data_IF_406311624727
#
_entry.id   IF_406311624727
#
_cell.length_a   1.000
_cell.length_b   1.000
_cell.length_c   1.000
_cell.angle_alpha   90.00
_cell.angle_beta   90.00
_cell.angle_gamma   90.00
#
_symmetry.space_group_name_H-M   'P 1'
#
loop_
_entity.id
_entity.type
_entity.pdbx_description
1 polymer ?
#
# COMPACT_ATOMS: atom_id res chain seq x y z
N UNK A 1 5.75 19.67 -2.91
CA UNK A 1 5.86 20.13 -1.49
C UNK A 1 5.86 21.76 -1.33
N UNK A 2 4.97 22.18 -1.01
CA UNK A 2 5.04 23.81 -1.00
C UNK A 2 5.77 25.05 0.04
N UNK A 3 5.76 24.00 1.20
CA UNK A 3 6.47 24.91 2.21
C UNK A 3 6.75 23.75 3.27
N UNK A 4 7.86 24.40 3.62
CA UNK A 4 7.94 23.77 5.31
C UNK A 4 8.43 24.77 6.31
N UNK A 5 7.85 24.52 7.45
CA UNK A 5 8.33 25.51 8.58
C UNK A 5 8.05 25.21 9.91
N UNK A 6 8.51 25.62 11.18
CA UNK A 6 8.62 25.28 12.50
C UNK A 6 7.87 26.17 13.60
N UNK A 7 6.82 25.33 13.85
CA UNK A 7 5.45 25.73 15.16
C UNK A 7 5.96 25.60 16.37
N UNK A 8 6.20 26.50 16.94
CA UNK A 8 6.88 26.34 18.64
C UNK A 8 5.47 26.44 19.54
N UNK A 9 4.86 25.31 19.94
CA UNK A 9 3.54 25.22 20.54
C UNK A 9 4.32 25.12 22.05
N UNK A 10 3.24 24.95 23.02
CA UNK A 10 3.38 24.78 24.12
C UNK A 10 3.81 23.28 24.52
N UNK A 11 3.90 22.48 23.78
CA UNK A 11 4.42 21.28 24.11
C UNK A 11 6.01 20.93 23.15
N UNK A 12 6.57 22.24 22.47
CA UNK A 12 7.58 21.97 21.65
C UNK A 12 7.40 22.61 20.52
N UNK A 13 8.74 22.02 19.97
CA UNK A 13 8.70 23.08 18.42
C UNK A 13 8.36 21.26 17.62
N UNK A 14 7.14 21.75 16.35
CA UNK A 14 7.14 20.98 15.61
C UNK A 14 7.35 21.23 14.08
N UNK A 15 7.81 20.61 13.55
CA UNK A 15 7.87 20.73 12.30
C UNK A 15 6.71 20.22 10.93
N UNK A 16 6.59 21.27 10.27
CA UNK A 16 5.30 21.49 9.64
C UNK A 16 5.83 21.46 8.32
N UNK A 17 5.13 20.48 7.23
CA UNK A 17 5.34 20.40 5.70
C UNK A 17 3.80 20.74 5.32
N UNK A 18 4.01 21.43 4.04
CA UNK A 18 2.59 22.07 3.03
C UNK A 18 2.85 21.31 2.17
N UNK A 19 1.48 20.38 1.74
CA UNK A 19 1.88 19.49 0.94
C UNK A 19 0.62 19.38 0.44
N UNK A 20 0.18 19.23 -1.25
CA UNK A 20 -0.89 19.07 -1.82
C UNK A 20 -1.64 17.84 -1.45
N UNK A 21 -3.00 18.39 -1.10
CA UNK A 21 -4.18 18.28 -0.55
C UNK A 21 -4.73 16.73 -1.79
N UNK A 22 -4.60 15.73 -1.14
CA UNK A 22 -4.81 14.40 -1.24
C UNK A 22 -6.43 13.99 -0.67
N UNK A 23 -6.69 12.97 -1.55
CA UNK A 23 -7.91 12.48 -1.29
C UNK A 23 -7.81 11.70 -0.12
N UNK A 24 -9.09 10.25 0.03
CA UNK A 24 -9.01 9.17 0.55
C UNK A 24 -7.35 8.34 -0.08
N UNK A 25 -7.30 7.47 1.00
CA UNK A 25 -6.39 6.01 0.43
C UNK A 25 -7.08 5.19 -0.05
N UNK A 26 -6.30 4.02 -0.52
CA UNK A 26 -7.23 3.03 -1.26
C UNK A 26 -7.53 2.04 -0.46
N UNK A 27 -7.29 1.80 0.87
CA UNK A 27 -7.42 0.88 1.43
C UNK A 27 -8.93 1.37 2.58
N UNK A 28 -9.05 2.77 2.84
CA UNK A 28 -10.45 3.17 3.45
C UNK A 28 -11.22 3.53 2.35
N UNK A 29 -10.81 3.45 1.05
CA UNK A 29 -11.85 3.35 -0.04
C UNK A 29 -12.35 1.86 -0.49
N UNK A 30 -11.62 1.02 -0.27
CA UNK A 30 -12.33 -0.39 -0.45
C UNK A 30 -13.03 -0.50 1.40
N UNK A 31 -12.33 -0.06 2.26
CA UNK A 31 -13.43 -0.39 3.74
C UNK A 31 -14.24 -0.21 3.39
N UNK A 32 -14.77 0.92 3.26
CA UNK A 32 -15.91 1.67 3.46
C UNK A 32 -17.00 2.11 2.13
N UNK A 33 -16.45 1.96 0.97
CA UNK A 33 -17.17 2.16 -0.32
C UNK A 33 -17.29 1.00 -1.18
N UNK A 34 -16.71 -0.21 -1.34
CA UNK A 34 -16.25 -1.12 -1.99
C UNK A 34 -17.19 -2.18 -1.66
N UNK A 35 -18.45 -2.77 -2.09
CA UNK A 35 -19.17 -3.52 -1.85
C UNK A 35 -18.26 -5.30 -1.99
N UNK A 36 -18.28 -5.52 -0.94
CA UNK A 36 -17.38 -7.14 -0.89
C UNK A 36 -15.70 -6.70 -1.36
N UNK A 37 -15.63 -5.43 -0.50
CA UNK A 37 -13.90 -5.11 -0.31
C UNK A 37 -13.11 -5.24 -1.40
N UNK A 38 -13.57 -4.74 -2.43
CA UNK A 38 -13.08 -5.25 -3.90
C UNK A 38 -13.01 -3.95 -4.84
N UNK A 39 -11.82 -3.32 -5.07
CA UNK A 39 -12.52 -1.97 -6.11
C UNK A 39 -12.98 -2.58 -7.32
N UNK A 40 -13.87 -2.01 -8.19
CA UNK A 40 -14.01 -2.20 -9.69
C UNK A 40 -12.44 -2.64 -10.62
N UNK A 41 -13.19 -3.36 -11.50
CA UNK A 41 -11.88 -3.94 -12.16
C UNK A 41 -11.05 -3.03 -13.25
N UNK A 42 -11.53 -2.17 -13.99
CA UNK A 42 -10.88 -0.86 -14.35
C UNK A 42 -10.16 -0.07 -13.79
N UNK A 43 -10.80 0.36 -12.37
CA UNK A 43 -10.34 0.79 -11.56
C UNK A 43 -8.50 0.45 -10.67
N UNK A 44 -8.65 -0.73 -10.14
CA UNK A 44 -7.62 -1.69 -10.14
C UNK A 44 -6.61 -1.76 -10.95
N UNK A 45 -7.06 -2.01 -12.60
CA UNK A 45 -5.90 -1.92 -13.95
C UNK A 45 -5.69 -0.32 -13.98
N UNK A 46 -5.83 0.69 -13.87
CA UNK A 46 -5.75 2.06 -13.36
C UNK A 46 -4.77 2.21 -12.62
N UNK A 47 -4.91 2.04 -11.33
CA UNK A 47 -4.60 2.29 -10.26
C UNK A 47 -3.30 1.64 -10.44
N UNK A 48 -3.45 0.20 -10.71
CA UNK A 48 -2.11 -0.63 -10.96
C UNK A 48 -0.90 0.11 -11.75
N UNK A 49 -1.15 0.20 -13.15
CA UNK A 49 -0.50 1.20 -13.92
C UNK A 49 0.11 2.62 -13.40
N UNK A 50 -0.88 3.32 -12.23
CA UNK A 50 -0.04 4.65 -12.02
C UNK A 50 1.12 4.32 -11.03
N UNK A 51 0.76 3.66 -10.24
CA UNK A 51 1.33 2.46 -9.16
C UNK A 51 2.88 2.23 -9.82
N UNK A 52 2.85 1.71 -10.91
CA UNK A 52 4.17 0.74 -11.45
C UNK A 52 4.69 2.24 -12.48
N UNK A 53 4.14 3.42 -12.58
CA UNK A 53 4.82 4.79 -13.59
C UNK A 53 5.28 5.60 -12.18
N UNK A 54 4.72 5.66 -11.20
CA UNK A 54 5.14 6.18 -10.19
C UNK A 54 6.41 5.54 -9.38
N UNK A 55 6.49 4.30 -9.17
CA UNK A 55 7.53 3.71 -8.69
C UNK A 55 8.90 3.76 -10.09
N UNK A 56 8.53 3.37 -11.12
CA UNK A 56 9.55 3.87 -12.11
C UNK A 56 10.33 5.23 -11.87
N UNK A 57 9.87 6.04 -11.68
CA UNK A 57 9.64 7.65 -11.46
C UNK A 57 10.80 7.59 -10.50
N UNK A 58 10.66 6.99 -9.20
CA UNK A 58 11.46 7.16 -8.07
C UNK A 58 12.83 6.36 -8.37
N UNK A 59 12.60 5.36 -9.16
CA UNK A 59 13.42 4.30 -9.51
C UNK A 59 14.36 4.93 -10.69
N UNK A 60 14.13 5.96 -11.10
CA UNK A 60 14.71 6.16 -12.20
C UNK A 60 15.43 7.77 -11.67
N UNK A 61 15.11 8.04 -10.50
CA UNK A 61 15.55 8.90 -9.58
C UNK A 61 16.47 8.84 -8.31
N UNK A 62 17.00 7.26 -7.94
CA UNK A 62 17.41 6.67 -7.14
C UNK A 62 16.99 6.40 -5.76
N UNK A 63 15.43 6.98 -5.80
CA UNK A 63 15.15 6.59 -4.87
C UNK A 63 14.23 5.19 -4.28
N UNK A 64 14.02 4.63 -3.27
CA UNK A 64 12.90 3.73 -2.59
C UNK A 64 12.14 4.38 -2.33
N UNK A 65 10.88 4.09 -2.18
CA UNK A 65 10.11 4.67 -1.50
C UNK A 65 10.00 3.28 0.43
N UNK A 66 10.18 2.68 0.69
CA UNK A 66 10.41 1.84 1.46
C UNK A 66 8.76 0.84 2.02
N UNK A 67 7.84 1.77 1.69
CA UNK A 67 6.52 1.66 2.81
C UNK A 67 5.47 1.50 1.70
N UNK A 68 5.27 1.30 0.47
CA UNK A 68 4.67 0.71 -0.64
C UNK A 68 3.27 -0.32 -0.05
N UNK A 69 1.85 0.27 0.40
CA UNK A 69 1.03 -0.61 0.12
C UNK A 69 -0.38 0.63 0.52
N UNK A 70 -1.43 -0.23 -0.37
CA UNK A 70 -2.86 0.53 -0.20
C UNK A 70 -3.07 1.97 0.49
N UNK A 71 -2.80 1.95 2.24
CA UNK A 71 -2.79 2.84 2.59
C UNK A 71 -1.99 4.49 2.32
N UNK A 72 -1.03 3.80 1.77
CA UNK A 72 0.20 5.35 1.24
C UNK A 72 -0.43 5.49 -0.48
N UNK A 73 -1.41 4.56 -1.48
CA UNK A 73 -1.90 5.34 -2.28
C UNK A 73 -2.78 6.11 -2.20
N UNK A 74 -2.94 7.29 -2.65
CA UNK A 74 -4.32 8.12 -2.23
C UNK A 74 -5.27 8.31 -4.00
N UNK A 75 -5.86 8.76 -3.84
CA UNK A 75 -6.79 9.44 -4.68
C UNK A 75 -6.75 10.92 -4.98
N UNK A 76 -6.18 11.56 -6.24
CA UNK A 76 -6.25 12.84 -5.97
C UNK A 76 -7.93 13.25 -6.24
N UNK A 77 -7.61 14.54 -5.95
CA UNK A 77 -9.65 15.01 -5.98
C UNK A 77 -9.32 16.20 -7.06
N UNK A 78 -9.99 16.09 -8.26
CA UNK A 78 -9.94 16.89 -9.57
C UNK A 78 -10.57 18.51 -8.74
N UNK A 79 -9.63 19.40 -8.95
CA UNK A 79 -10.06 21.08 -9.23
C UNK A 79 -10.09 21.30 -7.59
N UNK A 80 -9.75 20.79 -5.94
CA UNK A 80 -9.77 20.65 -5.13
C UNK A 80 -9.13 22.08 -4.58
N UNK A 81 -8.01 22.07 -5.15
CA UNK A 81 -7.48 23.97 -5.07
C UNK A 81 -7.65 24.90 -5.71
N UNK A 82 -8.99 24.59 -6.54
CA UNK A 82 -9.44 25.90 -7.48
C UNK A 82 -10.81 26.00 -6.45
N UNK A 83 -11.25 25.05 -5.21
CA UNK A 83 -12.37 25.60 -4.52
C UNK A 83 -12.02 26.79 -3.77
N UNK A 84 -12.83 27.77 -3.27
CA UNK A 84 -13.05 28.90 -1.89
C UNK A 84 -13.16 27.54 -0.93
N UNK A 85 -12.84 28.29 0.17
CA UNK A 85 -12.88 27.55 1.42
C UNK A 85 -14.64 27.64 1.43
N UNK A 86 -15.64 28.26 1.22
CA UNK A 86 -16.99 28.07 1.23
C UNK A 86 -17.18 26.81 0.54
N UNK A 87 -16.49 26.82 -0.68
CA UNK A 87 -16.89 25.37 -1.72
C UNK A 87 -16.44 24.19 -1.14
N UNK A 88 -15.19 24.70 -0.62
CA UNK A 88 -14.68 23.21 0.15
C UNK A 88 -15.21 22.40 0.93
N UNK A 89 -16.35 23.06 1.50
CA UNK A 89 -16.91 23.15 2.83
C UNK A 89 -18.51 22.28 2.60
N UNK A 90 -18.74 22.98 1.79
CA UNK A 90 -19.96 22.96 1.20
C UNK A 90 -20.00 21.24 0.45
N UNK A 91 -18.52 21.11 0.32
CA UNK A 91 -18.50 19.68 -0.54
C UNK A 91 -18.30 18.61 0.44
N UNK A 92 -17.76 18.79 1.34
CA UNK A 92 -17.39 17.69 2.31
C UNK A 92 -17.83 17.71 3.58
N UNK A 93 -18.95 18.65 3.85
CA UNK A 93 -19.52 19.12 5.29
C UNK A 93 -18.49 20.18 5.92
N UNK A 94 -19.61 20.50 6.85
CA UNK A 94 -19.13 21.33 7.75
C UNK A 94 -18.79 20.46 9.24
N UNK A 95 -17.23 21.22 9.43
CA UNK A 95 -16.39 20.45 10.26
C UNK A 95 -17.20 20.07 11.63
N UNK A 96 -17.58 18.56 11.83
CA UNK A 96 -17.88 18.28 13.26
C UNK A 96 -16.84 18.27 14.68
N UNK A 97 -17.48 19.41 15.70
CA UNK A 97 -16.15 19.32 16.47
C UNK A 97 -16.84 18.52 17.46
N UNK A 98 -15.79 17.99 18.61
CA UNK A 98 -16.24 17.27 20.34
C UNK A 98 -15.41 18.44 21.11
N UNK A 99 -16.13 18.80 22.22
CA UNK A 99 -15.56 19.32 22.86
C UNK A 99 -14.54 18.29 23.63
N UNK A 100 -13.26 18.69 24.13
CA UNK A 100 -12.54 17.80 25.06
C UNK A 100 -12.62 18.59 26.45
N UNK A 101 -12.96 17.59 27.41
CA UNK A 101 -13.18 17.62 29.00
C UNK A 101 -12.93 16.18 29.99
N UNK A 102 -12.29 17.11 30.98
CA UNK A 102 -11.69 16.30 32.08
C UNK A 102 -12.74 15.24 32.33
N UNK A 103 -12.40 13.90 32.61
CA UNK A 103 -13.66 12.98 33.03
C UNK A 103 -13.22 13.28 34.81
N UNK A 104 -12.96 13.91 35.27
CA UNK A 104 -12.63 14.25 36.93
C UNK A 104 -13.08 16.14 36.82
N UNK A 105 -13.74 16.50 36.33
CA UNK A 105 -14.59 18.09 35.68
C UNK A 105 -13.39 18.73 36.23
N UNK A 106 -12.36 18.88 36.28
CA UNK A 106 -11.01 19.78 36.30
C UNK A 106 -11.25 20.49 34.81
N UNK A 107 -10.22 21.90 35.23
CA UNK A 107 -10.10 22.15 33.84
C UNK A 107 -9.07 22.20 33.08
N UNK A 108 -8.50 21.93 31.68
CA UNK A 108 -7.62 21.40 30.83
C UNK A 108 -6.66 22.26 31.23
N UNK A 109 -5.29 21.49 30.87
CA UNK A 109 -4.38 22.01 30.95
C UNK A 109 -3.76 23.02 29.61
N UNK A 110 -2.91 23.83 29.67
CA UNK A 110 -2.85 24.74 28.54
C UNK A 110 -2.23 23.65 27.45
N UNK A 111 -2.06 22.38 27.52
CA UNK A 111 -1.08 21.74 26.55
C UNK A 111 -2.39 20.60 25.90
N UNK A 112 -3.54 20.65 26.09
CA UNK A 112 -4.47 19.86 26.16
C UNK A 112 -5.59 20.35 24.88
N UNK A 113 -5.49 20.10 23.42
CA UNK A 113 -6.93 20.43 23.01
C UNK A 113 -7.91 20.77 23.46
N UNK A 114 -8.75 21.98 23.43
CA UNK A 114 -9.73 22.68 23.50
C UNK A 114 -10.75 21.75 22.59
N UNK A 115 -10.76 20.98 21.70
CA UNK A 115 -11.52 20.90 21.01
C UNK A 115 -10.69 19.49 20.22
N UNK A 116 -11.36 18.72 19.32
CA UNK A 116 -11.14 17.90 18.72
C UNK A 116 -12.10 17.60 17.31
N UNK A 117 -11.39 17.87 16.20
CA UNK A 117 -12.39 17.72 15.21
C UNK A 117 -12.35 16.00 14.16
N UNK A 118 -13.77 16.07 14.24
CA UNK A 118 -14.02 14.42 13.56
C UNK A 118 -13.15 14.34 12.42
N UNK A 119 -12.70 12.89 11.70
CA UNK A 119 -12.36 13.51 9.81
C UNK A 119 -13.70 12.94 8.80
N UNK A 120 -13.36 13.94 7.89
CA UNK A 120 -13.83 14.34 7.31
C UNK A 120 -14.39 12.66 6.65
N UNK A 121 -15.60 12.42 6.15
CA UNK A 121 -15.82 11.45 4.88
C UNK A 121 -15.99 11.63 3.32
N UNK A 122 -15.89 11.17 2.71
CA UNK A 122 -16.24 11.38 0.94
C UNK A 122 -17.67 10.30 1.21
N UNK A 123 -18.49 11.18 0.48
CA UNK A 123 -19.89 10.39 0.30
C UNK A 123 -19.73 9.65 -0.90
N UNK A 124 -20.18 8.60 -0.82
CA UNK A 124 -20.30 7.24 -1.76
C UNK A 124 -20.33 7.52 -3.37
N UNK A 125 -20.90 9.07 -3.87
CA UNK A 125 -21.48 9.67 -5.05
C UNK A 125 -20.34 10.19 -5.59
N UNK A 126 -19.06 10.75 -4.22
CA UNK A 126 -18.23 11.57 -4.97
C UNK A 126 -16.88 10.29 -5.01
N UNK A 127 -16.79 9.58 -4.26
CA UNK A 127 -15.55 8.15 -4.39
C UNK A 127 -16.00 7.52 -5.98
N UNK A 128 -17.49 7.21 -6.31
CA UNK A 128 -17.40 6.55 -7.14
C UNK A 128 -17.09 7.13 -8.45
N UNK A 129 -17.76 8.51 -8.72
CA UNK A 129 -16.99 9.45 -9.76
C UNK A 129 -15.36 9.32 -9.57
N UNK A 130 -14.87 9.49 -8.38
CA UNK A 130 -13.08 9.43 -8.13
C UNK A 130 -12.73 8.16 -9.10
N UNK A 131 -13.41 6.73 -8.67
CA UNK A 131 -12.91 5.55 -9.51
C UNK A 131 -13.37 5.56 -10.96
N UNK A 132 -14.04 6.28 -10.71
CA UNK A 132 -14.44 6.06 -12.45
C UNK A 132 -13.20 5.94 -13.25
N UNK A 133 -12.74 7.42 -12.85
CA UNK A 133 -11.25 7.70 -13.35
C UNK A 133 -10.16 8.22 -13.14
N UNK A 134 -9.82 7.03 -11.88
CA UNK A 134 -8.57 7.31 -10.69
C UNK A 134 -7.93 7.99 -11.41
N UNK A 135 -7.63 9.30 -10.38
CA UNK A 135 -5.80 9.58 -10.64
C UNK A 135 -5.24 9.34 -9.22
N UNK A 136 -4.32 8.57 -9.08
CA UNK A 136 -3.37 8.92 -7.66
C UNK A 136 -2.44 9.51 -7.51
N UNK A 137 -1.68 9.53 -6.08
CA UNK A 137 -0.63 9.80 -6.05
C UNK A 137 -0.12 9.08 -4.75
N UNK A 138 0.88 8.62 -5.13
CA UNK A 138 1.85 7.87 -3.98
C UNK A 138 2.34 8.88 -2.71
N UNK A 139 2.16 8.59 -1.47
CA UNK A 139 1.87 9.03 -0.62
C UNK A 139 2.92 8.88 0.61
N UNK A 140 3.45 9.45 1.58
CA UNK A 140 4.17 9.21 2.97
C UNK A 140 5.68 8.63 2.59
N UNK A 141 6.32 9.57 2.30
CA UNK A 141 7.49 9.56 2.30
C UNK A 141 8.40 8.98 3.51
N UNK A 142 7.66 8.85 4.29
CA UNK A 142 8.33 8.44 6.21
C UNK A 142 9.53 7.90 6.39
N UNK A 143 9.46 6.83 5.27
CA UNK A 143 10.46 5.45 5.17
C UNK A 143 11.18 6.00 3.78
N UNK A 144 11.10 6.70 3.37
CA UNK A 144 11.68 6.90 2.01
C UNK A 144 13.36 6.98 1.75
N UNK A 145 14.08 6.30 1.00
CA UNK A 145 15.16 6.40 1.07
C UNK A 145 16.56 6.90 -0.13
N UNK A 146 17.58 6.48 -0.54
CA UNK A 146 18.27 7.04 -1.26
C UNK A 146 18.99 5.43 -1.55
N UNK A 147 19.24 5.15 -3.13
CA UNK A 147 20.17 3.89 -3.37
C UNK A 147 21.38 4.37 -2.69
N UNK A 148 21.96 4.99 -2.15
CA UNK A 148 23.58 5.26 -1.34
C UNK A 148 23.08 5.17 0.17
N UNK A 149 22.19 5.64 0.75
CA UNK A 149 22.35 5.51 2.37
C UNK A 149 22.40 3.98 2.54
N UNK A 150 23.09 3.56 3.32
CA UNK A 150 23.38 2.05 4.22
C UNK A 150 21.77 1.99 5.51
N UNK A 151 21.26 1.26 4.50
CA UNK A 151 19.91 0.79 5.12
C UNK A 151 20.20 -0.12 6.05
N UNK A 152 20.06 -0.85 7.12
CA UNK A 152 19.72 -1.50 8.28
C UNK A 152 18.66 -2.69 8.43
N UNK A 153 17.41 -1.56 7.66
CA UNK A 153 15.89 -1.99 8.06
C UNK A 153 15.05 -1.38 7.25
N UNK A 154 13.70 -1.73 7.46
CA UNK A 154 12.55 -0.88 6.88
C UNK A 154 11.50 -1.13 7.68
N UNK A 155 10.66 -0.25 8.01
CA UNK A 155 9.41 -0.50 8.74
C UNK A 155 8.14 -1.17 8.15
N UNK A 156 8.39 -1.73 7.19
CA UNK A 156 7.56 -1.84 5.83
C UNK A 156 6.47 -2.81 6.58
N UNK A 157 5.06 -2.62 6.55
CA UNK A 157 4.14 -4.14 6.84
C UNK A 157 4.35 -5.09 6.93
N UNK A 158 4.62 -6.38 7.87
CA UNK A 158 5.26 -7.37 7.61
C UNK A 158 4.14 -8.16 6.06
N UNK A 159 3.10 -7.99 6.08
CA UNK A 159 2.43 -8.55 4.83
C UNK A 159 2.69 -8.44 3.74
N UNK A 160 3.41 -7.32 3.05
CA UNK A 160 3.88 -6.57 2.25
C UNK A 160 5.41 -6.07 2.12
N UNK A 161 5.99 -6.75 3.04
CA UNK A 161 7.63 -6.87 3.26
C UNK A 161 8.23 -7.48 2.13
N UNK A 162 9.35 -7.02 1.45
CA UNK A 162 9.81 -7.94 0.58
C UNK A 162 10.71 -8.69 1.75
N UNK A 163 11.27 -9.78 0.78
CA UNK A 163 12.13 -11.19 1.55
C UNK A 163 13.66 -10.98 2.02
N UNK A 164 14.26 -9.92 1.11
CA UNK A 164 15.51 -9.25 1.39
C UNK A 164 15.65 -8.60 2.70
N UNK A 165 14.11 -7.95 3.51
CA UNK A 165 14.28 -7.19 4.34
C UNK A 165 14.51 -7.91 5.69
N UNK A 166 13.48 -9.60 5.46
CA UNK A 166 13.63 -10.08 6.43
C UNK A 166 14.94 -10.97 6.64
N UNK A 167 15.67 -11.41 5.43
CA UNK A 167 16.72 -12.00 5.65
C UNK A 167 18.34 -11.52 5.84
N UNK A 168 17.92 -9.78 5.97
CA UNK A 168 18.67 -8.77 6.30
C UNK A 168 19.81 -8.90 5.22
N UNK A 169 19.66 -9.02 3.81
CA UNK A 169 20.46 -8.64 3.21
C UNK A 169 20.42 -7.19 2.83
N UNK A 170 21.12 -6.96 1.69
CA UNK A 170 21.39 -5.84 0.85
C UNK A 170 19.83 -4.71 0.39
N UNK A 171 19.62 -4.09 0.74
CA UNK A 171 18.66 -3.48 0.48
C UNK A 171 18.65 -2.05 -0.86
N UNK A 172 18.20 -2.34 -1.74
CA UNK A 172 17.83 -0.78 -2.62
C UNK A 172 16.61 -0.84 -3.08
N UNK A 173 16.18 0.10 -3.99
CA UNK A 173 14.62 0.74 -4.47
C UNK A 173 13.67 -0.70 -4.85
N UNK A 174 14.34 -1.62 -5.19
CA UNK A 174 14.01 -3.35 -5.65
C UNK A 174 12.91 -4.00 -4.50
N UNK A 175 12.93 -3.36 -3.20
CA UNK A 175 11.83 -3.41 -2.05
C UNK A 175 10.58 -3.53 -2.72
N UNK A 176 10.44 -2.06 -3.31
CA UNK A 176 9.03 -1.54 -3.65
C UNK A 176 8.43 -2.06 -4.76
N UNK A 177 9.53 -3.26 -5.76
CA UNK A 177 8.97 -4.02 -6.81
C UNK A 177 8.03 -4.59 -6.13
N UNK A 178 8.23 -5.49 -5.11
CA UNK A 178 7.68 -6.47 -4.02
C UNK A 178 6.88 -6.22 -3.68
N UNK A 179 6.51 -4.97 -3.21
CA UNK A 179 5.48 -4.44 -2.28
C UNK A 179 4.74 -4.43 -3.44
N UNK A 180 4.78 -3.80 -4.74
CA UNK A 180 3.99 -3.38 -5.80
C UNK A 180 3.69 -4.72 -6.22
N UNK A 181 4.01 -5.59 -5.81
CA UNK A 181 3.62 -6.97 -6.51
C UNK A 181 2.57 -7.67 -5.28
N UNK A 182 2.78 -7.34 -4.05
CA UNK A 182 1.60 -7.62 -3.31
C UNK A 182 0.26 -6.60 -3.12
N UNK A 183 0.64 -5.52 -3.42
CA UNK A 183 -0.32 -3.88 -3.59
C UNK A 183 -1.34 -4.27 -5.08
N UNK A 184 -0.78 -4.72 -5.75
CA UNK A 184 -1.33 -5.35 -7.49
C UNK A 184 -2.09 -6.40 -6.48
N UNK A 185 -2.01 -7.37 -6.06
CA UNK A 185 -2.78 -8.69 -5.29
C UNK A 185 -3.58 -8.28 -4.99
N UNK A 186 -3.65 -7.14 -3.77
CA UNK A 186 -4.92 -6.87 -2.87
C UNK A 186 -5.86 -5.43 -3.95
N UNK A 187 -5.44 -5.20 -4.63
CA UNK A 187 -6.18 -4.29 -5.50
C UNK A 187 -6.69 -4.89 -6.49
N UNK A 188 -6.55 -6.50 -6.95
CA UNK A 188 -7.49 -7.03 -7.95
C UNK A 188 -8.29 -8.05 -6.55
N UNK A 189 -8.00 -8.78 -5.55
CA UNK A 189 -8.74 -9.42 -4.55
C UNK A 189 -9.51 -8.80 -3.91
N UNK A 190 -9.11 -8.08 -3.70
CA UNK A 190 -9.52 -7.40 -1.80
C UNK A 190 -9.17 -7.59 -0.56
N UNK A 191 -7.90 -8.25 -1.21
CA UNK A 191 -6.95 -8.77 0.05
C UNK A 191 -5.20 -9.31 0.34
N UNK A 192 -4.51 -8.83 0.88
CA UNK A 192 -2.91 -9.17 0.58
C UNK A 192 -3.08 -10.78 0.41
N UNK A 193 -1.61 -10.74 -0.37
CA UNK A 193 -0.99 -12.21 -0.67
C UNK A 193 -0.97 -13.47 0.59
N UNK A 194 -0.59 -12.92 1.55
CA UNK A 194 -0.24 -14.16 2.64
C UNK A 194 -1.59 -13.42 3.76
N UNK A 195 -1.88 -14.46 3.99
CA UNK A 195 -2.22 -14.46 6.18
C UNK A 195 -1.62 -13.14 6.63
N UNK A 196 -2.34 -12.52 7.48
CA UNK A 196 -2.15 -11.73 8.41
C UNK A 196 -2.60 -11.99 10.09
N UNK A 197 -3.09 -13.22 10.22
CA UNK A 197 -3.50 -13.48 11.53
C UNK A 197 -2.29 -14.23 12.10
N UNK A 198 -1.91 -13.84 13.06
CA UNK A 198 -0.54 -13.45 13.91
C UNK A 198 0.55 -14.21 12.99
N UNK A 199 0.81 -13.65 12.05
CA UNK A 199 1.85 -13.67 11.11
C UNK A 199 3.72 -12.87 12.00
N UNK A 200 3.95 -14.45 11.45
CA UNK A 200 5.63 -14.36 12.46
C UNK A 200 6.31 -14.00 11.29
N UNK A 201 7.48 -13.45 10.83
CA UNK A 201 8.27 -13.67 9.61
C UNK A 201 8.89 -15.26 9.13
N UNK A 202 9.06 -16.04 10.03
CA UNK A 202 9.12 -17.46 9.67
C UNK A 202 7.91 -18.19 8.70
N UNK A 203 6.47 -17.82 9.08
CA UNK A 203 5.39 -18.21 8.57
C UNK A 203 5.41 -17.09 7.41
N UNK A 204 5.87 -15.66 7.52
CA UNK A 204 5.44 -15.31 6.15
C UNK A 204 6.81 -15.60 4.90
N UNK A 205 7.53 -16.22 5.44
CA UNK A 205 8.40 -16.83 4.10
C UNK A 205 8.19 -18.03 3.97
N UNK A 206 7.68 -19.15 4.54
CA UNK A 206 7.08 -20.17 4.42
C UNK A 206 5.76 -19.63 3.52
N UNK A 207 5.06 -18.99 3.28
CA UNK A 207 3.97 -18.39 2.66
C UNK A 207 4.73 -18.30 1.21
N UNK A 208 5.60 -17.05 0.90
CA UNK A 208 6.44 -17.01 0.22
C UNK A 208 7.02 -18.00 -0.69
N UNK A 209 7.32 -18.79 0.12
CA UNK A 209 7.72 -19.81 -0.97
C UNK A 209 7.12 -20.85 -1.64
N UNK A 210 5.87 -20.49 -0.94
CA UNK A 210 4.58 -21.59 -1.00
C UNK A 210 3.69 -20.70 -2.10
N UNK A 211 3.59 -19.46 -2.46
CA UNK A 211 3.11 -19.01 -3.45
C UNK A 211 3.85 -18.85 -4.38
N UNK A 212 4.99 -18.66 -4.15
CA UNK A 212 6.43 -18.16 -5.81
C UNK A 212 6.98 -19.32 -5.85
N UNK A 213 6.49 -19.45 -7.77
CA UNK A 213 7.25 -20.59 -8.16
C UNK A 213 9.14 -19.63 -8.52
N UNK A 214 9.73 -20.14 -7.36
CA UNK A 214 11.17 -19.37 -7.46
C UNK A 214 11.89 -20.08 -6.07
N UNK A 215 13.41 -20.09 -6.92
CA UNK A 215 14.02 -20.76 -5.74
C UNK A 215 14.64 -19.58 -5.16
N UNK A 216 14.98 -19.91 -3.38
CA UNK A 216 15.59 -19.29 -2.35
C UNK A 216 17.23 -18.89 -3.16
N UNK A 217 17.69 -17.61 -2.74
CA UNK A 217 19.35 -17.58 -3.30
C UNK A 217 20.26 -18.29 -2.63
N UNK A 218 20.62 -18.81 -2.59
CA UNK A 218 21.41 -19.54 -1.65
C UNK A 218 21.89 -19.28 -0.26
N UNK A 219 22.40 -17.79 -1.06
CA UNK A 219 22.75 -16.67 0.80
C UNK A 219 21.60 -16.92 1.89
N UNK A 220 20.31 -17.22 1.04
CA UNK A 220 19.23 -16.97 2.15
C UNK A 220 18.65 -18.69 2.52
N UNK A 221 19.17 -19.67 1.96
CA UNK A 221 18.65 -20.81 2.70
C UNK A 221 19.15 -21.45 3.77
N UNK A 222 20.68 -20.57 4.17
CA UNK A 222 20.91 -21.07 5.56
C UNK A 222 20.58 -20.32 6.85
N UNK A 223 19.97 -19.46 6.69
CA UNK A 223 19.25 -18.32 7.66
C UNK A 223 17.78 -19.03 7.23
N UNK A 224 17.42 -19.74 6.21
CA UNK A 224 16.15 -19.85 6.35
C UNK A 224 15.60 -21.29 7.04
N UNK A 225 16.87 -22.38 7.12
CA UNK A 225 16.61 -23.40 7.74
C UNK A 225 16.80 -22.86 9.51
N UNK A 226 17.44 -21.93 9.30
CA UNK A 226 17.33 -21.61 10.70
C UNK A 226 15.89 -21.27 11.60
N UNK A 227 15.72 -20.39 10.54
CA UNK A 227 14.50 -19.88 11.20
C UNK A 227 13.00 -20.64 11.21
N UNK A 228 12.85 -21.86 9.97
CA UNK A 228 11.77 -22.31 9.61
C UNK A 228 11.92 -23.28 11.58
N UNK A 229 13.38 -23.61 11.68
CA UNK A 229 13.12 -25.12 12.47
C UNK A 229 12.36 -26.21 12.38
N UNK A 230 12.04 -27.20 13.65
CA UNK A 230 11.46 -28.24 13.33
C UNK A 230 9.54 -27.90 13.48
N UNK A 231 9.15 -26.90 13.58
CA UNK A 231 7.88 -26.85 14.11
C UNK A 231 7.10 -26.06 12.76
N UNK A 232 7.49 -25.47 11.86
CA UNK A 232 6.68 -25.38 10.90
C UNK A 232 6.01 -26.34 10.01
N UNK A 233 5.16 -26.85 10.01
CA UNK A 233 4.44 -28.24 9.01
C UNK A 233 3.85 -27.12 8.13
N UNK A 234 4.61 -28.09 6.76
CA UNK A 234 3.59 -27.94 5.46
C UNK A 234 2.29 -28.26 5.30
N UNK A 235 1.86 -27.06 4.58
CA UNK A 235 0.03 -26.68 4.72
C UNK A 235 -0.36 -27.21 2.86
N UNK A 236 -1.37 -27.33 2.99
CA UNK A 236 -1.82 -26.98 1.65
C UNK A 236 -1.55 -25.65 1.02
N UNK A 237 -0.41 -25.92 0.12
CA UNK A 237 0.11 -24.99 -0.47
C UNK A 237 -0.56 -24.23 -2.21
N UNK A 238 -1.06 -23.48 -2.19
CA UNK A 238 -1.59 -22.47 -3.53
C UNK A 238 -0.21 -21.86 -3.81
N UNK A 239 -0.22 -22.14 -5.43
CA UNK A 239 0.94 -21.08 -6.52
C UNK A 239 -0.07 -20.21 -6.36
N UNK A 240 0.48 -19.13 -7.07
CA UNK A 240 0.27 -17.42 -6.97
C UNK A 240 -1.65 -17.72 -7.85
N UNK A 241 -1.04 -18.62 -9.38
CA UNK A 241 -2.28 -17.65 -9.64
C UNK A 241 -3.32 -18.98 -8.96
N UNK A 242 -3.41 -19.62 -8.97
CA UNK A 242 -4.68 -20.66 -7.88
C UNK A 242 -4.94 -20.41 -6.83
N UNK A 243 -4.15 -19.17 -5.99
CA UNK A 243 -4.61 -18.73 -4.60
C UNK A 243 -4.99 -17.67 -5.18
N UNK A 244 -4.60 -16.38 -6.34
CA UNK A 244 -5.58 -15.32 -6.96
C UNK A 244 -6.89 -15.94 -7.05
N UNK A 245 -6.82 -16.65 -8.14
CA UNK A 245 -8.23 -17.62 -8.82
C UNK A 245 -9.12 -18.06 -7.50
N UNK A 246 -8.57 -18.94 -6.51
CA UNK A 246 -9.56 -19.12 -5.55
C UNK A 246 -9.74 -18.32 -4.61
N UNK A 247 -8.93 -17.33 -4.10
CA UNK A 247 -9.39 -15.65 -3.68
C UNK A 247 -10.87 -15.10 -4.27
N UNK A 248 -10.54 -14.88 -5.62
CA UNK A 248 -11.57 -14.01 -6.83
C UNK A 248 -12.67 -14.50 -6.70
N UNK A 249 -12.47 -16.14 -6.47
CA UNK A 249 -13.33 -16.47 -7.16
C UNK A 249 -14.47 -17.29 -5.81
N UNK A 250 -13.93 -17.44 -5.05
CA UNK A 250 -14.55 -18.17 -3.28
C UNK A 250 -16.07 -17.21 -3.02
N UNK A 251 -16.05 -15.81 -3.24
CA UNK A 251 -17.01 -15.25 -3.11
C UNK A 251 -18.01 -14.78 -4.10
N UNK A 252 -19.17 -14.76 -3.13
CA UNK A 252 -20.44 -14.15 -4.49
C UNK A 252 -20.40 -12.69 -4.40
N UNK A 253 -19.03 -12.34 -5.11
CA UNK A 253 -18.79 -10.80 -5.25
C UNK A 253 -19.18 -11.09 -7.01
N UNK A 254 -19.41 -9.93 -7.19
CA UNK A 254 -19.70 -9.25 -8.43
C UNK A 254 -18.33 -9.50 -9.22
N UNK A 255 -18.56 -10.96 -10.21
CA UNK A 255 -17.37 -11.19 -10.99
C UNK A 255 -16.98 -10.06 -12.12
N UNK A 256 -15.44 -9.27 -12.07
CA UNK A 256 -15.40 -8.45 -13.13
C UNK A 256 -14.11 -8.80 -13.95
N UNK A 257 -13.59 -9.55 -13.42
CA UNK A 257 -12.29 -10.14 -14.07
C UNK A 257 -12.53 -11.57 -14.70
N UNK A 258 -12.03 -11.86 -15.68
CA UNK A 258 -12.19 -13.28 -16.42
C UNK A 258 -10.94 -14.14 -15.65
N UNK A 259 -11.01 -15.46 -15.84
CA UNK A 259 -9.41 -17.04 -15.40
C UNK A 259 -8.40 -15.94 -16.02
N UNK A 260 -8.79 -16.09 -17.21
CA UNK A 260 -7.66 -15.73 -18.32
C UNK A 260 -6.98 -14.18 -18.07
N UNK A 261 -7.72 -12.73 -18.01
CA UNK A 261 -7.13 -11.98 -16.97
C UNK A 261 -6.33 -12.05 -15.51
N UNK A 262 -6.96 -12.45 -14.90
CA UNK A 262 -6.31 -13.21 -13.59
C UNK A 262 -4.90 -13.93 -13.66
N UNK A 263 -4.75 -14.44 -14.57
CA UNK A 263 -4.07 -15.35 -14.96
C UNK A 263 -2.56 -14.50 -15.95
N UNK A 264 -2.89 -13.24 -16.17
CA UNK A 264 -2.38 -12.53 -16.70
C UNK A 264 -1.68 -11.51 -15.81
N UNK A 265 -2.39 -11.07 -14.75
CA UNK A 265 -2.25 -10.52 -14.09
C UNK A 265 -1.26 -11.33 -12.85
N UNK A 266 -1.91 -12.30 -12.61
CA UNK A 266 -0.35 -13.58 -12.07
C UNK A 266 0.57 -13.40 -12.05
N UNK A 267 0.46 -13.80 -13.85
CA UNK A 267 2.24 -13.82 -14.92
C UNK A 267 3.01 -12.50 -14.25
N UNK A 268 2.37 -11.38 -14.16
CA UNK A 268 2.91 -9.39 -14.09
C UNK A 268 3.36 -9.78 -12.53
N UNK A 269 2.46 -10.06 -11.67
CA UNK A 269 3.09 -10.18 -10.07
C UNK A 269 4.06 -10.90 -10.04
N UNK A 270 4.23 -12.37 -10.66
CA UNK A 270 5.10 -13.42 -10.37
C UNK A 270 6.68 -12.84 -10.90
N UNK A 271 6.66 -11.70 -11.63
CA UNK A 271 7.80 -11.13 -12.02
C UNK A 271 8.16 -9.72 -10.93
N UNK A 272 7.28 -8.98 -10.54
CA UNK A 272 7.74 -8.56 -9.21
C UNK A 272 8.11 -8.88 -8.34
N UNK A 273 7.51 -10.47 -7.88
CA UNK A 273 8.06 -10.82 -6.41
C UNK A 273 8.87 -12.06 -6.71
N UNK A 274 9.97 -11.79 -7.48
CA UNK A 274 11.11 -12.78 -7.43
C UNK A 274 11.90 -12.96 -6.44
N UNK A 275 12.45 -13.72 -5.58
CA UNK A 275 13.38 -13.71 -4.97
C UNK A 275 14.63 -13.38 -4.66
N UNK A 276 15.31 -13.40 -5.65
CA UNK A 276 16.96 -12.65 -5.94
C UNK A 276 16.19 -11.27 -6.28
N UNK A 277 16.61 -9.97 -5.88
CA UNK A 277 16.30 -8.65 -6.07
C UNK A 277 16.73 -8.40 -7.82
N UNK A 278 17.79 -8.67 -7.75
CA UNK A 278 18.24 -8.23 -9.09
C UNK A 278 17.53 -8.93 -10.16
N UNK A 279 17.09 -10.16 -10.40
CA UNK A 279 15.91 -10.46 -11.38
C UNK A 279 14.63 -10.28 -11.25
N UNK A 280 13.80 -9.64 -10.44
CA UNK A 280 12.97 -8.87 -10.57
C UNK A 280 12.37 -7.74 -11.91
N UNK A 281 11.30 -7.82 -12.72
CA UNK A 281 10.99 -7.05 -13.72
C UNK A 281 11.07 -5.52 -13.20
N UNK A 282 11.42 -4.53 -14.01
CA UNK A 282 11.29 -3.47 -14.14
C UNK A 282 10.10 -2.69 -14.43
N UNK A 283 9.72 -1.88 -14.13
CA UNK A 283 8.23 -1.05 -14.31
C UNK A 283 7.86 -1.09 -15.77
N UNK A 284 8.90 -0.37 -16.11
CA UNK A 284 8.86 -0.34 -17.71
C UNK A 284 8.38 -1.31 -18.91
N UNK A 285 9.05 -2.68 -17.92
CA UNK A 285 8.67 -4.21 -18.91
C UNK A 285 7.71 -4.32 -18.72
N UNK A 286 6.74 -4.33 -17.33
CA UNK A 286 5.25 -4.45 -17.02
C UNK A 286 4.67 -3.67 -17.76
N UNK A 287 4.68 -2.52 -17.66
CA UNK A 287 3.98 -1.41 -18.28
C UNK A 287 3.63 -1.90 -19.94
N UNK A 288 4.49 -2.21 -20.74
CA UNK A 288 4.62 -2.51 -21.82
C UNK A 288 3.93 -4.50 -22.28
N UNK A 289 2.98 -4.95 -21.11
CA UNK A 289 2.47 -5.75 -21.45
C UNK A 289 1.21 -5.89 -21.86
N UNK A 290 -0.01 -6.41 -22.93
CA UNK A 290 -1.07 -6.23 -22.67
C UNK A 290 -2.01 -5.95 -22.32
N UNK A 291 -1.52 -6.64 -20.71
CA UNK A 291 -3.15 -6.24 -19.66
C UNK A 291 -2.99 -4.93 -19.40
N UNK A 292 -1.89 -3.79 -19.53
CA UNK A 292 -1.84 -2.58 -19.38
C UNK A 292 -1.95 -1.53 -20.86
N UNK A 293 -2.37 -1.96 -21.65
CA UNK A 293 -2.93 -1.46 -23.12
C UNK A 293 -4.33 -1.36 -23.27
#
# INVERSE_FOLDING_TARGET
MWDQFTLIGPNGSHDCLVLDLVGPNIADIIDSHCRGDRLPSHAAKSISRQVLQGIDYLASNGIGHGDLHTRNIALEIPELHLLSERDFIARLGEPEMGLVTRRDGKSLSSNIPTCIVRPSSFRHKDVQRLLSSPSIKIIDFGEAFFNHDTLNTLHTPLPVRAPEIVFGDRLDNRVDLWSTGCLMFELVTGQPPFDVVMLTPPMLVQQMIELIDDELPSRWQVKWKEMKGEGLQQQDAWKLQSWMEEVYFDNNKHLEFTRDELRAIAKLIARLMRFEPSTRATPSELLADPWFQ
#
